data_IF_550807110205
#
_entry.id   IF_550807110205
#
_cell.length_a   1.000
_cell.length_b   1.000
_cell.length_c   1.000
_cell.angle_alpha   90.00
_cell.angle_beta   90.00
_cell.angle_gamma   90.00
#
_symmetry.space_group_name_H-M   'P 1'
#
loop_
_entity.id
_entity.type
_entity.pdbx_description
1 polymer ?
#
# COMPACT_ATOMS: atom_id res chain seq x y z
N UNK A 1 16.86 34.61 -5.79
CA UNK A 1 17.79 33.61 -5.63
C UNK A 1 17.40 33.06 -4.03
N UNK A 2 16.75 31.65 -4.37
CA UNK A 2 15.47 31.52 -3.98
C UNK A 2 15.34 30.71 -2.51
N UNK A 3 13.74 31.09 -1.97
CA UNK A 3 13.38 30.66 -0.89
C UNK A 3 13.72 28.91 -0.45
N UNK A 4 13.82 28.27 -1.50
CA UNK A 4 14.37 26.73 -1.74
C UNK A 4 15.64 26.46 -0.88
N UNK A 5 16.71 27.51 -0.87
CA UNK A 5 17.87 27.13 -0.23
C UNK A 5 17.82 26.92 1.23
N UNK A 6 16.99 27.53 2.56
CA UNK A 6 17.50 27.43 3.47
C UNK A 6 16.73 25.92 3.87
N UNK A 7 15.67 25.93 3.17
CA UNK A 7 14.84 24.91 3.18
C UNK A 7 15.53 23.64 2.99
N UNK A 8 16.22 23.27 1.90
CA UNK A 8 16.83 22.18 1.30
C UNK A 8 18.02 21.68 2.25
N UNK A 9 18.65 23.20 3.39
CA UNK A 9 20.10 22.70 3.65
C UNK A 9 19.06 21.38 5.13
N UNK A 10 17.91 22.19 5.36
CA UNK A 10 17.15 21.83 6.80
C UNK A 10 16.92 20.17 6.31
N UNK A 11 16.06 19.59 5.03
CA UNK A 11 15.46 18.78 4.55
C UNK A 11 17.15 17.76 4.84
N UNK A 12 17.64 18.33 4.12
CA UNK A 12 19.33 17.38 3.95
C UNK A 12 19.77 16.93 5.56
N UNK A 13 19.98 18.00 6.13
CA UNK A 13 19.87 17.56 7.26
C UNK A 13 19.34 16.45 8.27
N UNK A 14 17.84 17.12 8.26
CA UNK A 14 17.10 15.70 8.66
C UNK A 14 17.00 14.22 7.77
N UNK A 15 17.22 14.54 6.70
CA UNK A 15 17.59 12.97 5.81
C UNK A 15 18.86 12.72 6.21
N UNK A 16 19.81 13.16 6.54
CA UNK A 16 20.77 12.77 6.85
C UNK A 16 20.92 12.07 8.18
N UNK A 17 20.45 12.45 9.33
CA UNK A 17 20.02 12.22 10.69
C UNK A 17 19.11 11.01 10.33
N UNK A 18 17.92 10.94 9.94
CA UNK A 18 17.17 9.96 9.55
C UNK A 18 17.79 8.67 9.28
N UNK A 19 18.72 8.83 8.14
CA UNK A 19 19.51 7.63 7.79
C UNK A 19 20.57 7.02 8.74
N UNK A 20 21.02 7.91 9.22
CA UNK A 20 22.42 7.33 10.19
C UNK A 20 21.39 6.67 11.68
N UNK A 21 20.09 6.29 11.55
CA UNK A 21 19.51 6.20 12.54
C UNK A 21 19.02 4.30 12.33
N UNK A 22 19.46 4.23 10.77
CA UNK A 22 18.73 2.62 10.19
C UNK A 22 19.86 1.77 10.35
N UNK A 23 19.08 0.52 10.88
CA UNK A 23 19.85 -0.36 11.35
C UNK A 23 20.28 -1.17 10.13
N UNK A 24 21.35 -2.13 9.86
CA UNK A 24 22.04 -2.98 9.39
C UNK A 24 21.12 -3.68 8.22
N UNK A 25 20.31 -4.02 8.99
CA UNK A 25 19.30 -5.02 8.50
C UNK A 25 18.04 -3.92 7.67
N UNK A 26 18.08 -2.81 7.25
CA UNK A 26 17.55 -1.42 6.78
C UNK A 26 16.08 -1.52 7.33
N UNK A 27 16.05 -1.80 8.50
CA UNK A 27 14.84 -0.99 9.35
C UNK A 27 15.23 0.13 10.42
N UNK A 28 14.23 1.06 10.23
CA UNK A 28 14.38 1.99 11.14
C UNK A 28 13.23 1.85 12.72
N UNK A 29 13.87 2.02 13.62
CA UNK A 29 13.31 2.23 15.11
C UNK A 29 11.52 3.39 14.77
N UNK A 30 10.35 3.34 14.85
CA UNK A 30 9.26 4.12 15.46
C UNK A 30 9.60 5.29 15.87
N UNK A 31 10.13 5.09 17.51
CA UNK A 31 10.76 6.23 17.74
C UNK A 31 11.62 7.45 17.18
N UNK A 32 12.37 6.85 16.30
CA UNK A 32 13.27 7.88 15.89
C UNK A 32 11.97 8.98 14.52
N UNK A 33 11.10 7.80 13.98
CA UNK A 33 9.56 8.47 13.57
C UNK A 33 9.21 9.62 14.36
N UNK A 34 8.95 9.13 15.43
CA UNK A 34 7.82 9.94 16.54
C UNK A 34 9.05 10.98 16.68
N UNK A 35 10.26 11.33 16.82
CA UNK A 35 10.94 12.64 17.42
C UNK A 35 11.11 13.16 16.04
N UNK A 36 11.89 12.46 14.97
CA UNK A 36 11.25 13.76 13.73
C UNK A 36 10.04 14.25 13.52
N UNK A 37 8.72 13.77 13.69
CA UNK A 37 7.81 14.40 13.62
C UNK A 37 7.47 15.62 14.91
N UNK A 38 7.46 14.93 15.84
CA UNK A 38 7.24 15.80 16.89
C UNK A 38 8.33 17.41 17.22
N UNK A 39 9.44 17.48 16.98
CA UNK A 39 10.58 18.38 16.60
C UNK A 39 10.51 19.21 15.54
N UNK A 40 10.00 18.32 14.29
CA UNK A 40 9.51 19.09 13.21
C UNK A 40 8.26 20.33 13.35
N UNK A 41 7.22 19.79 14.19
CA UNK A 41 6.33 20.58 14.82
C UNK A 41 6.27 21.95 15.83
N UNK A 42 8.04 20.97 16.55
CA UNK A 42 7.92 22.64 17.63
C UNK A 42 9.01 23.53 16.70
N UNK A 43 9.59 23.28 15.82
CA UNK A 43 10.07 24.56 14.80
C UNK A 43 8.86 25.58 14.59
N UNK A 44 7.93 25.51 14.44
CA UNK A 44 7.07 26.21 13.96
C UNK A 44 6.66 27.39 14.46
N UNK A 45 6.90 26.96 16.18
CA UNK A 45 7.09 28.10 17.11
C UNK A 45 8.37 28.84 17.10
N UNK A 46 9.17 28.46 16.39
CA UNK A 46 10.44 29.72 16.45
C UNK A 46 11.95 28.60 16.51
N UNK A 47 12.88 29.19 16.63
CA UNK A 47 14.18 28.48 16.46
C UNK A 47 15.10 29.27 17.57
N UNK A 48 16.12 29.10 18.46
CA UNK A 48 16.49 27.73 18.54
C UNK A 48 15.24 27.07 19.51
N UNK A 49 14.95 25.80 19.26
CA UNK A 49 14.44 24.65 20.09
C UNK A 49 15.10 24.54 21.59
N UNK A 50 14.91 24.88 22.20
CA UNK A 50 15.58 25.02 23.64
C UNK A 50 14.60 23.85 24.14
N UNK A 51 16.01 23.16 25.69
CA UNK A 51 15.87 22.48 27.04
C UNK A 51 14.19 22.46 27.26
N UNK A 52 13.83 23.82 27.68
CA UNK A 52 12.21 24.10 28.26
C UNK A 52 11.34 23.87 27.00
N UNK A 53 11.35 24.14 25.78
CA UNK A 53 10.82 23.65 24.89
C UNK A 53 10.76 22.24 24.69
N UNK A 54 11.72 21.70 24.48
CA UNK A 54 11.61 20.28 23.91
C UNK A 54 11.51 18.99 25.29
N UNK A 55 11.69 19.37 26.27
CA UNK A 55 10.96 18.57 27.62
C UNK A 55 9.70 19.03 28.12
N UNK A 56 8.93 17.87 29.04
CA UNK A 56 7.52 18.14 29.71
C UNK A 56 8.59 18.47 31.07
N UNK A 57 7.82 19.13 31.98
CA UNK A 57 7.88 19.26 33.51
C UNK A 57 9.04 18.11 33.99
N UNK A 58 9.86 17.87 34.67
CA UNK A 58 10.92 16.94 35.00
C UNK A 58 11.52 16.19 34.29
N UNK A 59 11.88 16.49 33.14
CA UNK A 59 12.61 16.07 31.70
C UNK A 59 12.53 14.84 31.75
N UNK A 60 11.13 13.72 31.84
CA UNK A 60 10.79 12.86 31.46
C UNK A 60 10.59 12.29 30.47
N UNK A 61 10.04 13.12 29.81
CA UNK A 61 9.24 12.93 28.24
C UNK A 61 9.55 14.15 27.26
N UNK A 62 9.28 14.12 26.03
CA UNK A 62 9.36 14.94 25.30
C UNK A 62 8.11 15.75 25.34
N UNK A 63 8.05 17.03 25.99
CA UNK A 63 6.95 17.96 25.60
C UNK A 63 5.89 17.50 24.40
N UNK A 64 4.95 17.56 24.40
CA UNK A 64 3.63 17.11 23.10
C UNK A 64 3.97 16.24 22.53
N UNK A 65 4.68 15.44 22.76
CA UNK A 65 4.86 14.37 21.77
C UNK A 65 3.22 13.00 22.81
N UNK A 66 2.54 12.66 21.71
CA UNK A 66 1.60 11.71 21.93
C UNK A 66 1.08 11.11 20.97
N UNK A 67 0.71 10.09 20.92
CA UNK A 67 -0.42 8.73 20.17
C UNK A 67 -1.23 9.64 19.35
N UNK A 68 -1.97 10.74 19.84
CA UNK A 68 -2.76 11.56 19.28
C UNK A 68 -2.15 12.92 18.47
N UNK A 69 -1.30 13.18 18.82
CA UNK A 69 -0.30 14.82 18.56
C UNK A 69 0.34 13.75 17.27
N UNK A 70 1.14 12.49 17.10
CA UNK A 70 1.65 11.98 15.75
C UNK A 70 0.58 11.88 15.31
N UNK A 71 -0.56 11.58 15.41
CA UNK A 71 -2.04 10.95 14.36
C UNK A 71 -2.57 12.43 13.75
N UNK A 72 -2.34 13.56 14.31
CA UNK A 72 -2.72 14.92 13.59
C UNK A 72 -1.44 15.45 12.69
N UNK A 73 -0.10 14.95 13.41
CA UNK A 73 0.29 15.33 12.35
C UNK A 73 0.60 14.65 11.07
N UNK A 74 0.09 13.64 11.26
CA UNK A 74 0.30 12.28 9.73
C UNK A 74 -0.84 12.68 8.91
N UNK A 75 -2.40 13.09 9.43
CA UNK A 75 -3.39 13.33 8.75
C UNK A 75 -3.42 14.50 7.90
N UNK A 76 -2.88 15.80 8.87
CA UNK A 76 -2.26 16.66 8.03
C UNK A 76 -1.74 16.14 6.46
N UNK A 77 -0.29 15.68 6.78
CA UNK A 77 0.05 14.93 5.59
C UNK A 77 -0.44 14.23 4.79
N UNK A 78 -2.07 13.75 4.87
CA UNK A 78 -2.51 12.73 4.07
C UNK A 78 -2.70 11.58 4.57
N UNK A 79 -1.80 10.95 5.65
CA UNK A 79 -1.83 10.06 6.36
C UNK A 79 -2.47 9.33 7.37
N UNK A 80 -3.61 9.05 6.90
CA UNK A 80 -4.94 8.56 8.18
C UNK A 80 -4.53 7.09 8.74
N UNK A 81 -3.70 5.98 8.37
CA UNK A 81 -3.44 4.54 9.36
C UNK A 81 -2.69 5.01 10.49
N UNK A 82 -3.32 4.21 11.62
CA UNK A 82 -3.17 3.78 12.68
C UNK A 82 -1.48 4.09 12.38
N UNK A 83 -0.26 4.83 12.98
CA UNK A 83 1.01 4.56 13.27
C UNK A 83 1.52 4.00 15.03
N UNK A 84 1.25 4.87 16.06
CA UNK A 84 1.80 4.07 17.16
C UNK A 84 1.23 4.50 18.35
N UNK A 85 0.59 3.80 19.06
CA UNK A 85 -0.51 3.96 20.26
C UNK A 85 -0.63 4.84 21.20
N UNK A 86 0.80 4.93 21.60
CA UNK A 86 1.66 6.01 22.60
C UNK A 86 2.46 6.95 21.73
N UNK A 87 2.58 7.21 20.49
CA UNK A 87 3.92 7.67 19.96
C UNK A 87 4.97 7.78 20.55
N UNK A 88 5.44 6.72 21.01
CA UNK A 88 6.96 6.88 21.34
C UNK A 88 6.88 7.42 22.99
N UNK A 89 5.91 8.09 23.34
CA UNK A 89 6.06 8.70 24.88
C UNK A 89 6.44 7.98 26.21
N UNK A 90 6.59 6.51 26.50
CA UNK A 90 6.97 5.97 27.27
C UNK A 90 8.17 5.31 26.94
N UNK A 91 8.67 5.95 25.96
CA UNK A 91 10.42 5.19 25.49
C UNK A 91 11.40 6.03 25.94
N UNK A 92 11.98 6.10 27.12
CA UNK A 92 13.36 6.45 26.99
C UNK A 92 14.67 7.24 26.01
N UNK A 93 14.47 6.03 25.17
CA UNK A 93 14.97 6.15 23.97
C UNK A 93 14.58 7.70 22.96
N UNK A 94 13.12 7.88 23.03
CA UNK A 94 12.44 8.63 22.19
C UNK A 94 13.17 10.04 22.88
N UNK A 95 13.65 10.30 23.87
CA UNK A 95 13.74 11.29 24.46
C UNK A 95 15.37 11.99 24.19
N UNK A 96 16.36 10.95 23.75
CA UNK A 96 17.39 10.95 23.62
C UNK A 96 17.32 11.04 21.86
N UNK A 97 16.89 10.49 20.79
CA UNK A 97 16.56 11.19 19.58
C UNK A 97 16.15 12.29 19.48
N UNK A 98 15.17 12.55 20.41
CA UNK A 98 14.14 13.82 19.65
C UNK A 98 14.96 15.44 20.78
N UNK A 99 16.08 15.32 21.00
CA UNK A 99 17.75 15.50 21.26
C UNK A 99 18.53 16.12 20.55
N UNK A 100 19.04 14.77 19.90
CA UNK A 100 19.65 14.70 18.81
C UNK A 100 19.09 14.88 17.92
N UNK A 101 18.18 15.37 17.37
CA UNK A 101 17.30 15.92 16.14
C UNK A 101 17.08 17.34 16.02
N UNK A 102 16.95 17.75 17.60
CA UNK A 102 16.85 19.08 17.98
C UNK A 102 18.28 19.85 17.85
N UNK A 103 18.95 19.07 18.55
CA UNK A 103 20.66 19.32 18.00
C UNK A 103 21.06 19.57 16.19
N UNK A 104 20.94 18.68 15.56
CA UNK A 104 20.85 19.13 14.37
C UNK A 104 19.92 20.07 13.45
N UNK A 105 18.85 20.10 13.87
CA UNK A 105 18.16 21.57 13.40
C UNK A 105 18.67 22.89 14.18
N UNK A 106 19.26 22.60 15.63
CA UNK A 106 19.79 24.22 16.08
C UNK A 106 20.93 24.57 15.32
N UNK A 107 21.98 23.47 15.06
CA UNK A 107 23.31 23.53 14.51
C UNK A 107 23.04 23.86 12.71
N UNK A 108 21.78 23.67 12.25
CA UNK A 108 22.04 23.84 10.90
C UNK A 108 22.48 24.89 10.64
N UNK A 109 23.18 25.42 9.29
CA UNK A 109 24.01 26.42 9.24
C UNK A 109 22.86 26.97 7.77
N UNK A 110 23.01 28.12 7.65
CA UNK A 110 21.59 28.75 6.67
C UNK A 110 22.17 30.41 6.84
N UNK A 111 22.46 30.72 5.32
CA UNK A 111 22.31 31.93 5.17
C UNK A 111 22.41 33.27 6.13
N UNK A 112 23.31 33.86 6.52
CA UNK A 112 22.94 34.95 8.01
C UNK A 112 21.81 35.70 7.75
N UNK A 113 21.92 36.54 6.09
CA UNK A 113 21.14 37.62 5.72
C UNK A 113 19.51 37.31 5.03
N UNK A 114 18.75 35.94 5.64
CA UNK A 114 17.40 35.62 5.22
C UNK A 114 16.91 35.22 6.38
N UNK A 115 15.93 36.23 6.90
CA UNK A 115 14.83 34.86 7.66
C UNK A 115 14.33 34.15 7.96
N UNK A 116 14.80 33.39 8.47
CA UNK A 116 14.00 31.93 8.04
C UNK A 116 12.26 31.96 8.51
N UNK A 117 11.55 31.38 7.17
CA UNK A 117 10.15 30.80 7.46
C UNK A 117 10.05 29.42 8.09
N UNK A 118 9.99 29.78 9.79
CA UNK A 118 9.85 28.78 10.78
C UNK A 118 9.16 27.56 10.34
N UNK A 119 7.72 28.12 10.18
CA UNK A 119 6.24 27.49 9.78
C UNK A 119 6.69 26.79 8.37
N UNK A 120 7.39 27.35 7.78
CA UNK A 120 7.08 26.67 6.05
C UNK A 120 8.33 25.80 6.36
N UNK A 121 9.31 25.18 6.70
CA UNK A 121 10.35 24.31 7.01
C UNK A 121 10.09 23.47 8.03
N UNK A 122 8.67 23.30 9.39
CA UNK A 122 8.56 22.91 10.21
C UNK A 122 7.30 22.05 9.37
N UNK A 123 6.72 22.79 8.03
CA UNK A 123 5.46 21.72 7.40
C UNK A 123 6.81 20.96 6.48
N UNK A 124 7.62 21.68 5.68
CA UNK A 124 8.35 20.31 4.92
C UNK A 124 8.94 19.14 5.73
N UNK A 125 9.62 19.48 6.86
CA UNK A 125 9.96 18.27 7.76
C UNK A 125 9.17 17.65 8.15
N UNK A 126 7.65 17.82 8.21
CA UNK A 126 6.68 17.14 8.88
C UNK A 126 6.21 15.98 7.51
N UNK A 127 6.38 16.76 6.10
CA UNK A 127 6.41 16.12 5.02
C UNK A 127 6.85 14.89 4.82
N UNK A 128 8.32 14.84 4.90
CA UNK A 128 9.38 14.15 4.67
C UNK A 128 9.14 13.25 6.00
N UNK A 129 9.01 13.20 6.90
CA UNK A 129 8.86 12.16 8.21
C UNK A 129 7.87 11.42 7.97
N UNK A 130 6.73 11.75 7.31
CA UNK A 130 5.05 11.61 7.38
C UNK A 130 5.73 10.62 5.95
N UNK A 131 6.27 11.07 4.68
CA UNK A 131 6.44 9.72 3.79
C UNK A 131 7.79 8.96 4.50
N UNK A 132 9.00 9.07 5.48
CA UNK A 132 9.39 8.20 6.00
C UNK A 132 8.47 7.47 6.68
N UNK A 133 7.70 7.21 7.58
CA UNK A 133 6.90 6.51 8.00
C UNK A 133 5.71 5.77 7.17
N UNK A 134 5.50 6.22 5.63
CA UNK A 134 5.37 5.89 4.67
C UNK A 134 5.85 4.26 4.64
N UNK A 135 6.92 4.76 4.08
CA UNK A 135 8.24 3.55 3.46
C UNK A 135 8.84 3.05 4.35
N UNK A 136 9.05 3.32 5.65
CA UNK A 136 9.78 2.53 6.48
C UNK A 136 8.96 1.78 7.44
N UNK A 137 8.10 2.01 7.70
CA UNK A 137 6.87 1.29 8.66
C UNK A 137 5.57 0.64 7.95
N UNK A 138 4.68 1.52 7.26
CA UNK A 138 3.55 0.70 6.89
C UNK A 138 3.78 0.12 5.92
N UNK A 139 4.49 0.39 4.51
CA UNK A 139 4.93 0.06 3.33
C UNK A 139 5.66 -1.25 3.58
N UNK A 140 6.22 -1.73 4.31
CA UNK A 140 7.18 -2.65 5.29
C UNK A 140 5.80 -3.78 5.59
N UNK A 141 4.74 -3.80 6.26
CA UNK A 141 3.88 -4.44 6.89
C UNK A 141 3.07 -5.13 5.29
N UNK A 142 3.82 -5.82 4.33
CA UNK A 142 2.80 -6.81 3.26
C UNK A 142 2.10 -7.58 3.90
N UNK A 143 1.44 -8.34 3.23
CA UNK A 143 0.60 -9.35 3.28
C UNK A 143 1.66 -10.81 3.30
N UNK A 144 1.79 -10.53 4.56
CA UNK A 144 2.65 -11.83 4.78
C UNK A 144 2.09 -13.54 4.57
N UNK A 145 2.24 -14.48 3.44
CA UNK A 145 1.25 -15.75 3.73
C UNK A 145 2.24 -16.86 3.21
N UNK A 146 2.16 -17.80 3.14
CA UNK A 146 3.36 -19.14 2.88
C UNK A 146 2.64 -19.07 1.86
N UNK A 147 3.37 -18.97 0.60
CA UNK A 147 3.43 -19.39 -0.45
C UNK A 147 3.60 -21.07 -0.91
N UNK A 148 3.01 -21.51 -1.02
CA UNK A 148 3.12 -23.12 -1.28
C UNK A 148 3.41 -23.66 -2.35
N UNK A 149 4.06 -23.64 -3.36
CA UNK A 149 4.28 -24.00 -4.90
C UNK A 149 3.75 -25.61 -5.20
N UNK A 150 3.72 -26.34 -3.90
CA UNK A 150 3.61 -28.10 -4.06
C UNK A 150 1.62 -28.13 -4.04
N UNK A 151 1.11 -26.73 -3.30
CA UNK A 151 -0.33 -27.00 -3.85
C UNK A 151 -0.48 -26.67 -5.34
N UNK A 152 -1.85 -26.98 -5.18
CA UNK A 152 -2.97 -26.40 -6.86
C UNK A 152 -2.42 -24.70 -6.52
N UNK A 153 -2.36 -23.93 -7.80
CA UNK A 153 -2.13 -22.73 -7.34
C UNK A 153 -3.47 -21.61 -7.04
N UNK A 154 -4.43 -21.97 -7.15
CA UNK A 154 -6.12 -21.74 -7.09
C UNK A 154 -5.93 -22.02 -5.47
N UNK A 155 -5.70 -22.84 -4.99
CA UNK A 155 -5.61 -22.84 -3.00
C UNK A 155 -4.46 -21.99 -3.06
N UNK A 156 -3.72 -21.78 -3.11
CA UNK A 156 -2.53 -20.51 -3.18
C UNK A 156 -2.95 -19.06 -2.97
N UNK A 157 -4.06 -18.95 -4.17
CA UNK A 157 -5.05 -17.69 -4.11
C UNK A 157 -5.54 -17.76 -3.21
N UNK A 158 -6.62 -18.53 -2.88
CA UNK A 158 -7.15 -18.61 -1.88
C UNK A 158 -6.39 -18.18 -0.35
N UNK A 159 -5.24 -18.77 -0.30
CA UNK A 159 -4.74 -18.79 0.97
C UNK A 159 -4.16 -16.96 1.00
N UNK A 160 -3.74 -16.52 -0.16
CA UNK A 160 -3.71 -15.22 -0.15
C UNK A 160 -4.87 -14.12 0.34
N UNK A 161 -5.62 -14.56 -0.77
CA UNK A 161 -7.41 -13.80 0.15
C UNK A 161 -8.05 -13.81 1.44
N UNK A 162 -7.48 -15.43 2.25
CA UNK A 162 -7.62 -15.41 3.71
C UNK A 162 -6.83 -14.32 4.07
N UNK A 163 -5.50 -14.37 4.05
CA UNK A 163 -4.68 -13.47 4.52
C UNK A 163 -4.77 -11.94 4.60
N UNK A 164 -5.39 -11.88 3.42
CA UNK A 164 -6.26 -10.16 3.08
C UNK A 164 -7.58 -9.79 4.23
N UNK A 165 -8.06 -10.65 4.02
CA UNK A 165 -9.43 -10.86 4.98
C UNK A 165 -9.09 -10.67 6.12
N UNK A 166 -7.97 -11.22 6.97
CA UNK A 166 -7.83 -11.34 8.01
C UNK A 166 -7.76 -9.75 8.52
N UNK A 167 -6.95 -8.82 7.78
CA UNK A 167 -6.33 -7.60 8.38
C UNK A 167 -7.27 -6.76 8.69
N UNK A 168 -7.27 -6.00 9.78
CA UNK A 168 -8.25 -5.07 10.03
C UNK A 168 -8.80 -4.34 9.11
N UNK A 169 -8.22 -3.85 8.22
CA UNK A 169 -8.87 -3.14 7.34
C UNK A 169 -9.28 -3.69 5.45
N UNK A 170 -9.69 -5.16 6.17
CA UNK A 170 -10.28 -5.95 4.88
C UNK A 170 -9.61 -5.74 3.53
N UNK A 171 -8.31 -5.60 2.68
CA UNK A 171 -8.44 -4.95 1.45
C UNK A 171 -9.15 -6.00 0.29
N UNK A 172 -9.21 -7.42 0.92
CA UNK A 172 -9.45 -8.22 -0.10
C UNK A 172 -10.19 -8.17 -1.70
N UNK A 173 -11.15 -7.23 -1.24
CA UNK A 173 -11.66 -6.47 -2.86
C UNK A 173 -10.51 -6.13 -3.31
N UNK A 174 -9.42 -4.85 -3.08
CA UNK A 174 -8.51 -4.68 -3.63
C UNK A 174 -7.43 -5.88 -4.17
N UNK A 175 -6.99 -6.28 -3.27
CA UNK A 175 -6.13 -7.76 -3.18
C UNK A 175 -6.67 -8.42 -4.36
N UNK A 176 -7.46 -8.70 -4.41
CA UNK A 176 -9.00 -9.62 -5.29
C UNK A 176 -8.80 -9.22 -6.91
N UNK A 177 -8.91 -7.73 -6.94
CA UNK A 177 -8.61 -7.02 -8.45
C UNK A 177 -7.21 -7.08 -9.02
N UNK A 178 -6.27 -6.79 -8.09
CA UNK A 178 -5.09 -7.04 -8.32
C UNK A 178 -4.38 -8.28 -9.02
N UNK A 179 -4.98 -9.26 -8.11
CA UNK A 179 -4.40 -10.55 -8.52
C UNK A 179 -5.45 -11.07 -10.23
N UNK A 180 -6.54 -10.61 -10.78
CA UNK A 180 -6.67 -10.59 -11.68
C UNK A 180 -6.54 -10.38 -12.59
N UNK A 181 -5.83 -8.81 -12.11
CA UNK A 181 -5.64 -7.71 -13.16
C UNK A 181 -3.79 -8.49 -13.63
N UNK A 182 -2.92 -8.87 -12.47
CA UNK A 182 -1.96 -9.71 -12.83
C UNK A 182 -1.94 -11.05 -14.02
N UNK A 183 -2.85 -11.93 -13.36
CA UNK A 183 -3.32 -12.75 -14.37
C UNK A 183 -3.78 -12.55 -15.33
N UNK A 184 -4.31 -11.41 -15.88
CA UNK A 184 -5.09 -11.09 -17.49
C UNK A 184 -3.71 -10.39 -18.28
N UNK A 185 -2.48 -10.14 -17.52
CA UNK A 185 -1.33 -9.50 -17.93
C UNK A 185 -0.50 -10.26 -18.67
N UNK A 186 -0.42 -11.47 -17.53
CA UNK A 186 0.37 -12.41 -17.58
C UNK A 186 -0.54 -13.45 -19.06
N UNK A 187 -1.22 -13.00 -19.00
CA UNK A 187 -2.26 -14.35 -19.96
C UNK A 187 -2.05 -14.01 -21.67
N UNK A 188 -2.23 -12.37 -21.51
CA UNK A 188 -2.51 -11.59 -22.46
C UNK A 188 -1.11 -10.63 -22.98
N UNK A 189 0.37 -10.94 -22.90
CA UNK A 189 1.03 -9.75 -22.86
C UNK A 189 1.05 -8.46 -24.17
N UNK A 190 0.30 -8.96 -24.97
CA UNK A 190 -0.26 -8.00 -26.10
C UNK A 190 -1.00 -6.86 -25.70
N UNK A 191 -2.09 -7.55 -24.72
CA UNK A 191 -3.08 -6.48 -24.60
C UNK A 191 -3.15 -5.49 -23.38
N UNK A 192 -3.49 -4.28 -23.53
CA UNK A 192 -2.90 -3.16 -22.36
C UNK A 192 -4.28 -3.58 -21.00
N UNK A 193 -3.64 -4.62 -20.02
CA UNK A 193 -4.69 -4.73 -19.20
C UNK A 193 -4.77 -3.36 -18.43
N UNK A 194 -6.08 -2.90 -18.16
CA UNK A 194 -6.07 -1.63 -16.96
C UNK A 194 -5.60 -2.05 -15.67
N UNK A 195 -5.20 -0.56 -15.11
CA UNK A 195 -4.21 -0.61 -14.10
C UNK A 195 -5.11 -0.06 -13.19
N UNK A 196 -6.28 0.74 -12.86
CA UNK A 196 -7.07 1.44 -11.93
C UNK A 196 -7.24 0.86 -10.90
N UNK A 197 -7.27 1.92 -9.79
CA UNK A 197 -7.19 1.56 -8.17
C UNK A 197 -8.69 1.33 -8.35
N UNK A 198 -8.14 0.49 -7.20
CA UNK A 198 -9.94 -0.60 -6.78
C UNK A 198 -10.97 0.27 -6.56
N UNK A 199 -10.87 1.59 -6.24
CA UNK A 199 -12.38 2.43 -6.17
C UNK A 199 -12.30 3.46 -7.21
N UNK A 200 -12.03 3.38 -8.23
CA UNK A 200 -12.00 4.06 -9.48
C UNK A 200 -13.24 3.91 -10.13
N UNK A 201 -14.39 3.07 -10.15
CA UNK A 201 -15.37 2.86 -10.69
C UNK A 201 -16.94 4.33 -10.73
N UNK A 202 -15.94 5.24 -10.08
CA UNK A 202 -16.83 6.67 -10.42
C UNK A 202 -16.31 7.64 -11.16
N UNK A 203 -15.12 7.40 -12.35
CA UNK A 203 -14.34 8.09 -13.29
C UNK A 203 -15.45 7.80 -14.68
N UNK A 204 -16.03 8.64 -15.41
CA UNK A 204 -16.54 8.08 -16.77
C UNK A 204 -14.94 7.58 -17.35
N UNK A 205 -14.82 6.21 -17.37
CA UNK A 205 -14.05 5.49 -18.03
C UNK A 205 -14.62 4.08 -19.03
N UNK A 206 -14.61 4.47 -20.29
CA UNK A 206 -15.15 3.40 -21.89
C UNK A 206 -15.10 2.59 -21.18
N UNK A 207 -15.04 1.47 -20.13
CA UNK A 207 -14.87 -0.02 -19.96
C UNK A 207 -16.25 0.00 -19.14
N UNK A 208 -16.41 -1.44 -19.45
CA UNK A 208 -17.68 -2.04 -19.21
C UNK A 208 -18.09 -2.47 -17.70
N UNK A 209 -16.58 -2.99 -17.26
CA UNK A 209 -16.34 -3.76 -16.13
C UNK A 209 -14.58 -3.00 -15.55
N UNK A 210 -14.44 -3.90 -14.38
CA UNK A 210 -13.34 -3.52 -13.50
C UNK A 210 -11.90 -4.10 -14.92
N UNK A 211 -12.15 -4.94 -15.71
CA UNK A 211 -11.41 -5.11 -16.72
C UNK A 211 -12.20 -5.55 -17.95
N UNK A 212 -11.83 -4.89 -19.15
CA UNK A 212 -11.68 -5.75 -20.54
C UNK A 212 -10.82 -6.20 -21.33
N UNK A 213 -11.61 -7.38 -22.31
CA UNK A 213 -10.69 -7.91 -22.67
C UNK A 213 -11.37 -8.48 -24.39
N UNK A 214 -11.01 -7.96 -25.29
CA UNK A 214 -11.83 -7.86 -26.28
C UNK A 214 -13.02 -7.25 -25.98
N UNK A 215 -14.23 -7.93 -26.25
CA UNK A 215 -15.71 -8.07 -25.83
C UNK A 215 -16.27 -8.47 -24.49
N UNK A 216 -15.48 -8.62 -23.72
CA UNK A 216 -15.26 -9.52 -22.51
C UNK A 216 -14.97 -8.59 -21.56
N UNK A 217 -16.36 -8.52 -20.54
CA UNK A 217 -16.36 -7.01 -19.46
C UNK A 217 -16.23 -8.19 -18.35
N UNK A 218 -14.57 -8.35 -17.18
CA UNK A 218 -14.97 -8.69 -16.22
C UNK A 218 -15.29 -7.94 -14.86
N UNK A 219 -16.54 -8.20 -13.78
CA UNK A 219 -16.66 -7.77 -12.73
C UNK A 219 -16.30 -8.23 -11.22
N UNK A 220 -15.56 -7.64 -10.92
CA UNK A 220 -14.28 -8.32 -9.56
C UNK A 220 -15.06 -7.99 -8.29
N UNK A 221 -15.36 -8.96 -7.81
CA UNK A 221 -16.24 -8.48 -6.59
C UNK A 221 -16.08 -9.99 -5.16
N UNK A 222 -15.78 -9.46 -4.42
CA UNK A 222 -15.94 -10.18 -3.16
C UNK A 222 -17.52 -10.54 -2.81
N UNK A 223 -18.09 -9.51 -3.14
CA UNK A 223 -19.71 -9.53 -2.20
C UNK A 223 -20.23 -9.52 -3.32
N UNK A 224 -20.77 -10.25 -4.50
CA UNK A 224 -21.95 -9.68 -5.41
C UNK A 224 -23.10 -9.29 -4.82
N UNK A 225 -23.55 -8.13 -5.04
CA UNK A 225 -24.99 -7.71 -5.28
C UNK A 225 -25.83 -7.08 -6.54
N UNK A 226 -26.98 -7.09 -5.98
CA UNK A 226 -28.38 -6.71 -7.04
C UNK A 226 -27.52 -5.55 -7.86
N UNK A 227 -26.66 -4.31 -8.22
CA UNK A 227 -26.25 -3.67 -8.87
C UNK A 227 -25.57 -4.00 -9.72
N UNK A 228 -24.66 -4.59 -9.05
CA UNK A 228 -23.58 -5.41 -10.27
C UNK A 228 -24.22 -6.12 -11.43
N UNK A 229 -25.41 -6.92 -10.72
CA UNK A 229 -26.58 -7.67 -12.15
C UNK A 229 -26.70 -6.82 -12.82
N UNK A 230 -27.66 -5.42 -12.22
CA UNK A 230 -27.81 -4.69 -12.95
C UNK A 230 -26.81 -4.11 -14.43
N UNK A 231 -25.73 -4.05 -13.97
CA UNK A 231 -24.58 -3.94 -14.75
C UNK A 231 -24.14 -4.84 -15.77
N UNK A 232 -23.91 -6.12 -15.50
CA UNK A 232 -24.13 -6.91 -15.98
C UNK A 232 -24.86 -7.39 -17.24
N UNK A 233 -26.36 -6.99 -16.92
CA UNK A 233 -27.55 -6.81 -17.89
C UNK A 233 -27.45 -5.93 -18.81
N UNK A 234 -27.48 -4.92 -18.36
CA UNK A 234 -26.52 -3.53 -19.33
C UNK A 234 -25.96 -4.02 -20.53
N UNK A 235 -24.71 -4.00 -19.88
CA UNK A 235 -23.55 -5.18 -21.12
C UNK A 235 -23.95 -5.94 -21.81
N UNK A 236 -24.44 -6.53 -21.42
CA UNK A 236 -25.12 -7.93 -22.49
C UNK A 236 -25.81 -7.02 -23.56
N UNK A 237 -26.92 -6.49 -23.04
CA UNK A 237 -27.58 -5.19 -23.98
C UNK A 237 -27.05 -4.57 -25.18
N UNK A 238 -25.76 -3.99 -24.54
CA UNK A 238 -24.86 -2.89 -25.54
C UNK A 238 -23.76 -3.94 -26.20
N UNK A 239 -24.07 -5.45 -26.31
CA UNK A 239 -23.48 -6.24 -27.39
C UNK A 239 -22.18 -6.96 -26.48
N UNK A 240 -21.77 -6.86 -24.98
CA UNK A 240 -20.48 -7.44 -24.28
C UNK A 240 -20.77 -8.56 -23.62
N UNK A 241 -19.86 -9.38 -23.33
CA UNK A 241 -20.08 -11.08 -22.42
C UNK A 241 -19.60 -10.54 -20.89
N UNK A 242 -20.28 -10.48 -20.23
CA UNK A 242 -20.35 -10.34 -18.54
C UNK A 242 -19.70 -11.57 -18.15
N UNK A 243 -18.43 -11.17 -17.33
CA UNK A 243 -18.13 -12.46 -16.51
C UNK A 243 -18.18 -11.73 -15.19
N UNK A 244 -18.99 -12.31 -14.12
CA UNK A 244 -18.64 -11.90 -12.88
C UNK A 244 -17.70 -13.30 -12.42
N UNK A 245 -16.33 -12.27 -11.64
CA UNK A 245 -14.95 -12.90 -10.56
C UNK A 245 -15.42 -12.74 -9.35
N UNK A 246 -15.39 -13.96 -8.39
CA UNK A 246 -15.97 -13.34 -7.53
C UNK A 246 -14.95 -14.34 -6.48
N UNK A 247 -15.30 -14.83 -5.18
CA UNK A 247 -14.92 -15.76 -4.26
C UNK A 247 -15.36 -16.59 -4.24
N UNK A 248 -14.80 -18.20 -4.10
CA UNK A 248 -15.30 -19.29 -4.89
C UNK A 248 -16.70 -19.96 -4.16
N UNK A 249 -16.46 -19.23 -2.47
CA UNK A 249 -17.56 -19.39 -1.34
C UNK A 249 -19.01 -18.33 -1.66
N UNK A 250 -18.72 -17.66 -2.69
CA UNK A 250 -19.72 -16.33 -3.29
C UNK A 250 -20.34 -16.88 -4.97
N UNK A 251 -20.07 -17.92 -5.02
CA UNK A 251 -19.97 -18.43 -6.72
C UNK A 251 -21.50 -18.57 -6.76
N UNK A 252 -22.04 -19.94 -5.93
CA UNK A 252 -23.34 -20.30 -5.93
C UNK A 252 -24.57 -18.81 -5.81
N UNK A 253 -24.44 -18.24 -4.55
CA UNK A 253 -24.97 -16.64 -4.59
C UNK A 253 -25.11 -16.07 -5.96
N UNK A 254 -23.97 -15.69 -6.53
CA UNK A 254 -24.01 -15.21 -7.66
C UNK A 254 -24.55 -15.89 -8.82
N UNK A 255 -25.04 -16.77 -8.67
CA UNK A 255 -25.31 -17.53 -10.00
C UNK A 255 -26.82 -17.04 -9.87
N UNK A 256 -27.67 -17.61 -8.19
CA UNK A 256 -28.57 -17.52 -8.34
C UNK A 256 -28.76 -15.88 -8.26
N UNK A 257 -28.37 -15.24 -7.77
CA UNK A 257 -28.72 -13.67 -8.91
C UNK A 257 -28.70 -13.24 -9.98
N UNK A 258 -27.94 -13.97 -11.09
CA UNK A 258 -28.21 -14.13 -12.41
C UNK A 258 -29.41 -15.05 -12.86
N UNK A 259 -30.01 -15.72 -11.97
CA UNK A 259 -30.94 -16.40 -12.36
C UNK A 259 -32.34 -15.69 -12.06
N UNK A 260 -32.30 -15.35 -10.92
CA UNK A 260 -33.48 -14.71 -10.79
C UNK A 260 -34.16 -13.14 -11.71
N UNK A 261 -32.75 -13.02 -12.42
CA UNK A 261 -33.26 -12.22 -13.60
C UNK A 261 -33.17 -13.01 -15.03
N UNK A 262 -33.35 -13.71 -14.72
CA UNK A 262 -33.41 -14.39 -16.25
C UNK A 262 -31.85 -14.53 -16.71
N UNK A 263 -30.95 -14.66 -16.20
CA UNK A 263 -29.61 -14.38 -16.92
C UNK A 263 -28.68 -14.98 -16.74
N UNK A 264 -29.12 -16.41 -16.34
CA UNK A 264 -27.94 -17.72 -15.59
C UNK A 264 -27.42 -18.45 -17.04
N UNK A 265 -27.72 -18.00 -18.47
CA UNK A 265 -26.97 -18.33 -19.30
C UNK A 265 -26.06 -17.20 -20.26
N UNK A 266 -25.98 -16.01 -19.81
CA UNK A 266 -25.98 -15.05 -20.13
C UNK A 266 -24.92 -14.15 -19.65
N UNK A 267 -24.65 -14.47 -18.18
CA UNK A 267 -23.75 -13.86 -17.14
C UNK A 267 -22.98 -15.32 -16.90
N UNK A 268 -21.80 -15.46 -17.17
CA UNK A 268 -20.69 -16.40 -16.75
C UNK A 268 -20.28 -15.58 -14.99
N UNK A 269 -20.28 -16.79 -14.39
CA UNK A 269 -20.03 -16.64 -13.00
C UNK A 269 -19.09 -17.65 -12.37
N UNK A 270 -17.62 -17.24 -12.21
CA UNK A 270 -16.89 -18.56 -11.53
C UNK A 270 -15.87 -17.73 -10.18
N UNK A 271 -15.36 -18.73 -9.85
CA UNK A 271 -14.35 -18.69 -8.87
C UNK A 271 -13.03 -17.97 -8.80
N UNK A 272 -12.61 -16.82 -8.74
CA UNK A 272 -12.07 -16.07 -9.04
C UNK A 272 -10.74 -16.47 -8.45
N UNK A 273 -10.56 -17.92 -7.97
CA UNK A 273 -9.07 -18.71 -7.03
C UNK A 273 -8.87 -19.66 -8.27
N UNK A 274 -10.22 -20.08 -8.97
CA UNK A 274 -9.47 -21.29 -10.40
C UNK A 274 -9.56 -20.66 -11.51
N UNK A 275 -10.16 -19.39 -11.61
CA UNK A 275 -9.45 -18.64 -12.80
C UNK A 275 -8.62 -18.02 -12.69
N UNK A 276 -7.56 -17.91 -11.53
CA UNK A 276 -6.59 -17.63 -11.51
C UNK A 276 -5.85 -18.66 -11.97
N UNK A 277 -5.89 -19.56 -10.81
CA UNK A 277 -5.07 -21.05 -10.56
C UNK A 277 -4.83 -22.10 -12.12
N UNK A 278 -5.95 -22.01 -12.60
CA UNK A 278 -6.00 -23.10 -13.86
C UNK A 278 -4.93 -21.99 -14.90
N UNK A 279 -5.28 -20.59 -14.70
CA UNK A 279 -4.18 -20.00 -16.46
C UNK A 279 -2.67 -19.86 -15.81
N UNK A 280 -2.87 -20.33 -14.40
CA UNK A 280 -1.15 -20.38 -14.34
C UNK A 280 -0.65 -21.59 -14.51
N UNK A 281 -1.40 -22.41 -13.95
CA UNK A 281 -1.31 -23.77 -14.47
C UNK A 281 -0.81 -24.06 -15.94
N UNK A 282 -2.16 -23.48 -16.92
CA UNK A 282 -1.98 -23.80 -18.34
C UNK A 282 -0.62 -23.05 -18.87
N UNK A 283 -0.68 -22.05 -18.43
CA UNK A 283 0.78 -20.81 -18.98
C UNK A 283 1.87 -22.16 -18.74
N UNK A 284 1.95 -22.73 -17.47
CA UNK A 284 3.01 -23.78 -17.23
C UNK A 284 3.20 -25.09 -17.59
N UNK A 285 1.81 -25.32 -18.82
CA UNK A 285 1.91 -26.70 -19.77
C UNK A 285 1.89 -27.74 -18.32
N UNK A 286 1.38 -27.09 -17.30
CA UNK A 286 1.10 -28.23 -16.23
C UNK A 286 2.48 -28.66 -15.54
N UNK A 287 3.60 -28.64 -16.07
CA UNK A 287 4.74 -28.42 -15.45
C UNK A 287 5.15 -28.04 -14.24
N UNK A 288 5.82 -29.02 -13.43
CA UNK A 288 5.66 -28.22 -11.95
C UNK A 288 6.99 -27.33 -11.31
N UNK A 289 7.79 -27.48 -12.04
CA UNK A 289 8.54 -26.46 -12.18
C UNK A 289 8.71 -24.95 -12.86
N UNK A 290 7.75 -25.39 -14.02
CA UNK A 290 7.32 -23.96 -14.74
C UNK A 290 6.07 -23.52 -13.58
N UNK A 291 5.42 -24.14 -12.92
CA UNK A 291 4.20 -24.10 -11.84
C UNK A 291 4.90 -22.60 -10.96
N UNK A 292 5.57 -23.22 -10.85
CA UNK A 292 6.47 -22.43 -9.30
C UNK A 292 6.93 -21.25 -9.85
N UNK A 293 7.69 -21.29 -11.55
CA UNK A 293 8.04 -20.28 -11.92
C UNK A 293 7.07 -19.12 -12.39
N UNK A 294 5.44 -20.09 -12.79
CA UNK A 294 4.20 -18.93 -13.07
C UNK A 294 3.45 -18.54 -11.69
N UNK A 295 3.78 -19.17 -10.30
CA UNK A 295 3.54 -18.89 -9.26
C UNK A 295 4.13 -17.05 -9.33
N UNK A 296 5.44 -17.12 -9.34
CA UNK A 296 6.29 -16.08 -8.70
C UNK A 296 6.52 -15.25 -9.91
N UNK A 297 6.05 -15.41 -10.83
CA UNK A 297 5.38 -14.56 -12.04
C UNK A 297 4.41 -14.04 -11.43
N UNK A 298 3.38 -14.37 -11.57
CA UNK A 298 2.24 -13.61 -10.65
C UNK A 298 2.45 -12.93 -9.45
N UNK A 299 2.95 -13.27 -8.40
CA UNK A 299 3.31 -12.70 -7.61
C UNK A 299 4.20 -11.44 -7.60
N UNK A 300 5.21 -10.99 -8.82
CA UNK A 300 5.86 -9.99 -8.93
C UNK A 300 5.11 -9.19 -9.77
N UNK A 301 4.49 -9.74 -10.38
CA UNK A 301 3.35 -9.19 -11.50
C UNK A 301 2.41 -8.24 -10.94
N UNK A 302 1.69 -8.73 -9.70
CA UNK A 302 0.62 -8.67 -9.05
C UNK A 302 1.44 -7.04 -7.96
N UNK A 303 2.52 -7.66 -7.40
CA UNK A 303 3.48 -6.19 -6.41
C UNK A 303 3.60 -5.42 -7.61
N UNK A 304 4.31 -5.60 -8.72
CA UNK A 304 4.12 -4.56 -9.75
C UNK A 304 3.37 -3.60 -9.92
N UNK A 305 2.26 -4.04 -10.66
CA UNK A 305 0.82 -3.30 -10.12
C UNK A 305 0.31 -2.73 -9.19
N UNK A 306 0.27 -3.29 -8.04
CA UNK A 306 0.52 -2.03 -6.80
C UNK A 306 1.53 -1.08 -6.74
N UNK A 307 2.60 -1.67 -6.96
CA UNK A 307 3.86 -0.54 -7.14
C UNK A 307 3.39 1.10 -7.66
N UNK A 308 2.85 0.59 -8.97
CA UNK A 308 2.33 1.36 -10.09
C UNK A 308 1.21 2.45 -9.66
N UNK A 309 0.37 2.07 -8.64
CA UNK A 309 -1.26 2.59 -8.75
C UNK A 309 -1.67 3.36 -7.26
N UNK A 310 -1.19 2.04 -6.33
CA UNK A 310 -1.58 2.34 -4.66
C UNK A 310 -0.86 2.75 -3.93
N UNK A 311 -1.08 3.65 -3.50
CA UNK A 311 -0.56 4.55 -2.19
C UNK A 311 -0.16 3.53 -1.38
N UNK A 312 -0.68 3.00 -0.99
CA UNK A 312 -0.72 1.97 -0.01
C UNK A 312 -0.03 0.80 -0.28
N UNK A 313 1.61 0.58 0.05
CA UNK A 313 2.20 -0.20 -0.38
C UNK A 313 2.01 -1.71 0.36
N UNK A 314 1.22 -1.18 1.79
CA UNK A 314 1.10 -2.52 2.74
C UNK A 314 -0.17 -3.40 2.29
N UNK A 315 0.03 -3.44 0.89
CA UNK A 315 -0.78 -4.17 -0.52
C UNK A 315 -0.38 -4.98 -1.10
N UNK A 316 1.22 -5.05 -0.90
CA UNK A 316 2.15 -5.80 -1.76
C UNK A 316 1.59 -7.48 -0.80
N UNK A 317 2.46 -8.55 -1.36
CA UNK A 317 2.34 -9.55 -1.13
C UNK A 317 3.74 -9.75 -0.87
N UNK A 318 4.75 -10.54 0.22
CA UNK A 318 6.26 -10.36 0.86
C UNK A 318 6.66 -11.34 -0.16
N UNK A 319 7.20 -11.56 -1.27
CA UNK A 319 8.07 -12.49 -2.13
C UNK A 319 9.04 -13.38 -1.01
N UNK A 320 9.16 -14.85 -0.74
CA UNK A 320 10.02 -15.31 -0.20
C UNK A 320 11.27 -15.40 -1.29
N UNK A 321 12.41 -16.40 -0.32
CA UNK A 321 13.36 -16.08 -0.96
C UNK A 321 13.43 -16.74 -2.38
N UNK A 322 12.88 -17.34 -2.72
CA UNK A 322 12.84 -18.55 -3.51
C UNK A 322 11.73 -17.93 -4.68
N UNK A 323 11.34 -17.29 -4.63
CA UNK A 323 10.61 -16.15 -5.91
C UNK A 323 12.03 -15.27 -6.13
N UNK A 324 12.30 -14.60 -5.48
CA UNK A 324 13.68 -13.53 -5.79
C UNK A 324 14.56 -14.28 -6.36
N UNK A 325 14.79 -15.61 -5.63
CA UNK A 325 16.04 -16.08 -6.61
C UNK A 325 15.63 -16.83 -7.92
N UNK A 326 14.60 -17.19 -8.28
CA UNK A 326 13.94 -17.65 -9.68
C UNK A 326 14.01 -16.54 -10.59
N UNK A 327 13.74 -15.14 -10.05
CA UNK A 327 12.98 -14.51 -10.95
C UNK A 327 14.93 -13.42 -11.39
N UNK A 328 15.31 -13.20 -10.36
CA UNK A 328 16.76 -12.58 -10.33
C UNK A 328 17.89 -13.15 -10.62
N UNK A 329 17.92 -14.48 -10.67
CA UNK A 329 18.89 -15.61 -10.93
C UNK A 329 18.81 -16.28 -12.51
N UNK A 330 18.06 -15.73 -13.25
CA UNK A 330 17.76 -16.18 -14.91
C UNK A 330 18.02 -14.74 -15.73
#
# INVERSE_FOLDING_TARGET
MDKLSYTEAYLAAAKSWYEGERAKSGSINTNVMNAGLIVSRMMADGMPITDERLYSEGKSQVRGLSGSTISKILEQHGETRVFTREGGRTSRGTIFLAAAFRDVLNNTQVNENEPVDAALVSNQLEAFFTQCVRLDYFDKQRITVDLDYSKPVSSVVSDILKAAAERSDKPTGAVLQHLIGAKLQLRFPDVKIGNDRANAADLHTDREGDFQVGTTAFHVTTAPMEKLITRCVENKRAGYRPVILTLESKVIAARQMADNVGMSEQIAVQAAETFIGNNIEEIAIYDGDKIREGLARLIRTYNTRINAIEIDKSLMIDEPRWIVNILNGS
#
